data_IF_141305415341
#
_entry.id   IF_141305415341
#
_cell.length_a   1.000
_cell.length_b   1.000
_cell.length_c   1.000
_cell.angle_alpha   90.00
_cell.angle_beta   90.00
_cell.angle_gamma   90.00
#
_symmetry.space_group_name_H-M   'P 1'
#
loop_
_entity.id
_entity.type
_entity.pdbx_description
1 polymer ?
#
# COMPACT_ATOMS: atom_id res chain seq x y z
N UNK A 1 -29.61 -5.45 -10.70
CA UNK A 1 -29.08 -5.66 -9.12
C UNK A 1 -28.25 -7.04 -8.90
N UNK A 2 -29.12 -7.50 -8.95
CA UNK A 2 -28.72 -9.25 -8.00
C UNK A 2 -27.58 -9.68 -8.63
N UNK A 3 -27.35 -9.83 -9.77
CA UNK A 3 -26.35 -10.30 -10.10
C UNK A 3 -25.20 -9.09 -10.49
N UNK A 4 -25.09 -7.91 -10.26
CA UNK A 4 -23.75 -7.29 -9.83
C UNK A 4 -23.46 -7.40 -8.27
N UNK A 5 -24.09 -7.32 -7.54
CA UNK A 5 -23.84 -8.08 -6.27
C UNK A 5 -23.02 -9.21 -6.57
N UNK A 6 -23.92 -10.19 -7.08
CA UNK A 6 -23.28 -11.52 -6.81
C UNK A 6 -21.62 -11.52 -7.64
N UNK A 7 -21.15 -10.87 -9.01
CA UNK A 7 -20.11 -10.80 -9.26
C UNK A 7 -19.36 -9.73 -8.22
N UNK A 8 -19.39 -8.76 -7.78
CA UNK A 8 -18.66 -8.17 -6.68
C UNK A 8 -18.45 -9.29 -5.48
N UNK A 9 -19.37 -10.25 -4.94
CA UNK A 9 -19.11 -10.90 -3.64
C UNK A 9 -17.83 -12.54 -4.71
N UNK A 10 -18.08 -12.96 -5.94
CA UNK A 10 -17.20 -13.51 -6.54
C UNK A 10 -16.07 -12.73 -6.46
N UNK A 11 -15.42 -11.56 -7.06
CA UNK A 11 -14.35 -10.56 -6.80
C UNK A 11 -13.75 -10.95 -5.39
N UNK A 12 -14.41 -10.85 -3.96
CA UNK A 12 -14.11 -10.74 -2.69
C UNK A 12 -13.58 -12.14 -2.69
N UNK A 13 -14.21 -12.86 -2.64
CA UNK A 13 -13.79 -14.12 -1.57
C UNK A 13 -12.54 -14.79 -3.07
N UNK A 14 -12.50 -14.76 -4.17
CA UNK A 14 -11.12 -15.28 -5.18
C UNK A 14 -10.42 -14.44 -4.31
N UNK A 15 -10.62 -13.35 -4.22
CA UNK A 15 -9.34 -11.93 -4.01
C UNK A 15 -8.69 -12.44 -2.42
N UNK A 16 -10.09 -13.05 -1.26
CA UNK A 16 -9.47 -13.39 -0.06
C UNK A 16 -9.09 -14.82 -0.30
N UNK A 17 -8.79 -15.14 -0.91
CA UNK A 17 -8.56 -16.96 -1.08
C UNK A 17 -6.74 -16.32 -1.47
N UNK A 18 -6.43 -16.14 -2.62
CA UNK A 18 -5.71 -15.27 -3.04
C UNK A 18 -4.92 -15.00 -2.36
N UNK A 19 -5.08 -14.01 -1.26
CA UNK A 19 -4.66 -13.47 -0.08
C UNK A 19 -4.09 -14.65 0.62
N UNK A 20 -4.77 -15.56 0.93
CA UNK A 20 -4.73 -16.58 1.91
C UNK A 20 -3.57 -17.72 1.65
N UNK A 21 -3.54 -17.53 0.42
CA UNK A 21 -2.80 -18.75 -0.67
C UNK A 21 -1.40 -18.08 -0.92
N UNK A 22 -1.14 -16.88 -0.91
CA UNK A 22 -0.35 -15.81 -1.05
C UNK A 22 0.55 -15.98 -2.21
N UNK A 23 -0.53 -16.43 -3.29
CA UNK A 23 -0.21 -16.49 -4.45
C UNK A 23 -0.72 -15.67 -5.92
N UNK A 24 0.10 -15.83 -6.82
CA UNK A 24 -0.07 -14.33 -7.78
C UNK A 24 -0.74 -15.09 -8.75
N UNK A 25 -1.83 -13.88 -9.29
CA UNK A 25 -2.78 -14.35 -9.99
C UNK A 25 -2.69 -13.26 -11.21
N UNK A 26 -3.74 -13.94 -12.02
CA UNK A 26 -3.64 -13.23 -13.44
C UNK A 26 -5.23 -12.10 -13.74
N UNK A 27 -4.86 -11.49 -14.65
CA UNK A 27 -5.87 -10.66 -15.17
C UNK A 27 -7.25 -12.04 -15.60
N UNK A 28 -6.94 -12.93 -16.52
CA UNK A 28 -7.52 -13.68 -17.08
C UNK A 28 -8.42 -14.90 -15.54
N UNK A 29 -7.47 -15.07 -14.55
CA UNK A 29 -8.33 -15.79 -13.45
C UNK A 29 -9.59 -15.20 -13.27
N UNK A 30 -9.07 -13.48 -13.02
CA UNK A 30 -10.21 -12.63 -12.13
C UNK A 30 -11.25 -12.75 -12.98
N UNK A 31 -10.88 -12.69 -14.25
CA UNK A 31 -12.15 -12.37 -15.55
C UNK A 31 -13.05 -14.23 -15.39
N UNK A 32 -12.16 -15.37 -15.14
CA UNK A 32 -13.17 -16.57 -14.42
C UNK A 32 -13.72 -16.65 -13.43
N UNK A 33 -13.15 -16.13 -12.51
CA UNK A 33 -13.51 -15.80 -11.43
C UNK A 33 -14.97 -14.81 -10.84
N UNK A 34 -14.85 -14.04 -11.63
CA UNK A 34 -16.01 -12.86 -11.46
C UNK A 34 -16.82 -12.81 -12.34
N UNK A 35 -16.80 -13.37 -13.57
CA UNK A 35 -17.67 -13.41 -14.51
C UNK A 35 -17.55 -11.73 -15.37
N UNK A 36 -16.73 -11.24 -14.91
CA UNK A 36 -16.82 -9.41 -16.03
C UNK A 36 -15.63 -9.72 -16.89
N UNK A 37 -16.35 -8.73 -18.06
CA UNK A 37 -15.54 -8.87 -19.02
C UNK A 37 -13.91 -9.09 -19.29
N UNK A 38 -13.16 -8.72 -20.02
CA UNK A 38 -11.81 -8.52 -19.66
C UNK A 38 -11.71 -6.84 -19.43
N UNK A 39 -12.43 -5.93 -20.32
CA UNK A 39 -12.17 -4.55 -20.29
C UNK A 39 -12.91 -4.07 -18.91
N UNK A 40 -14.11 -5.08 -18.36
CA UNK A 40 -14.46 -4.47 -17.13
C UNK A 40 -13.65 -5.25 -15.95
N UNK A 41 -13.00 -6.19 -15.80
CA UNK A 41 -11.75 -6.65 -15.39
C UNK A 41 -10.57 -5.52 -15.27
N UNK A 42 -9.77 -5.14 -15.81
CA UNK A 42 -9.18 -4.29 -16.43
C UNK A 42 -9.40 -2.86 -15.71
N UNK A 43 -10.20 -2.20 -16.10
CA UNK A 43 -11.18 -1.14 -15.56
C UNK A 43 -11.17 -1.12 -14.33
N UNK A 44 -11.66 -2.59 -13.79
CA UNK A 44 -12.08 -2.21 -12.04
C UNK A 44 -10.42 -2.67 -11.60
N UNK A 45 -10.07 -3.24 -11.88
CA UNK A 45 -8.13 -3.56 -11.29
C UNK A 45 -7.91 -2.28 -10.89
N UNK A 46 -7.51 -1.30 -11.88
CA UNK A 46 -7.30 0.08 -12.05
C UNK A 46 -7.71 1.22 -10.99
N UNK A 47 -8.87 0.98 -11.10
CA UNK A 47 -9.71 2.03 -10.15
C UNK A 47 -10.26 1.97 -9.46
N UNK A 48 -10.23 0.00 -8.56
CA UNK A 48 -11.76 -0.26 -7.74
C UNK A 48 -10.61 -0.99 -7.00
N UNK A 49 -9.46 -2.04 -7.41
CA UNK A 49 -9.09 -3.09 -6.34
C UNK A 49 -7.61 -3.12 -6.54
N UNK A 50 -7.26 -1.50 -7.24
CA UNK A 50 -5.72 -1.62 -7.17
C UNK A 50 -5.44 -1.54 -5.74
N UNK A 51 -5.58 -0.78 -4.92
CA UNK A 51 -5.48 -1.04 -3.29
C UNK A 51 -5.01 -2.15 -2.42
N UNK A 52 -5.69 -3.06 -2.87
CA UNK A 52 -5.03 -4.62 -2.75
C UNK A 52 -4.76 -5.40 -3.77
N UNK A 53 -4.14 -4.83 -4.87
CA UNK A 53 -3.61 -5.88 -5.71
C UNK A 53 -2.30 -5.03 -6.17
N UNK A 54 -0.92 -5.38 -5.61
CA UNK A 54 0.31 -5.06 -5.78
C UNK A 54 0.92 -5.90 -7.45
N UNK A 55 1.06 -5.03 -8.07
CA UNK A 55 1.96 -5.52 -9.64
C UNK A 55 3.72 -6.40 -9.33
N UNK A 56 3.54 -7.89 -9.63
CA UNK A 56 4.19 -8.62 -9.67
C UNK A 56 5.50 -8.30 -10.80
N UNK A 57 6.83 -8.60 -10.14
CA UNK A 57 7.79 -8.55 -11.73
C UNK A 57 7.60 -9.79 -12.30
N UNK A 58 7.53 -9.75 -13.44
CA UNK A 58 7.04 -10.66 -14.50
C UNK A 58 5.72 -10.91 -14.95
N UNK A 59 4.83 -10.02 -14.12
CA UNK A 59 3.28 -9.91 -14.40
C UNK A 59 2.44 -10.44 -13.49
N UNK A 60 1.23 -10.38 -13.54
CA UNK A 60 0.23 -10.52 -12.64
C UNK A 60 0.08 -9.90 -11.27
N UNK A 61 -0.47 -9.92 -10.26
CA UNK A 61 -0.79 -9.47 -9.22
C UNK A 61 -1.05 -10.56 -7.99
N UNK A 62 -0.23 -10.01 -6.99
CA UNK A 62 -0.36 -10.32 -5.52
C UNK A 62 -1.41 -9.48 -4.92
N UNK A 63 -2.45 -10.13 -4.33
CA UNK A 63 -3.33 -9.59 -3.32
C UNK A 63 -2.82 -9.34 -1.93
N UNK A 64 -3.03 -8.36 -1.03
CA UNK A 64 -2.73 -7.98 0.19
C UNK A 64 -3.43 -6.79 0.76
N UNK A 65 -3.98 -6.88 2.46
CA UNK A 65 -4.53 -5.82 2.84
C UNK A 65 -6.36 -6.46 2.57
N UNK A 66 -6.38 -7.20 2.30
CA UNK A 66 -8.19 -7.27 1.75
C UNK A 66 -8.72 -8.07 3.16
N UNK A 67 -7.43 -8.98 3.87
CA UNK A 67 -8.32 -9.77 5.56
C UNK A 67 -9.11 -9.11 6.32
N UNK A 68 -8.63 -7.70 6.56
CA UNK A 68 -9.40 -7.14 7.99
C UNK A 68 -10.66 -6.54 7.47
N UNK A 69 -10.83 -6.23 5.96
CA UNK A 69 -11.84 -5.72 5.52
C UNK A 69 -13.68 -7.07 5.29
N UNK A 70 -14.55 -6.76 6.10
CA UNK A 70 -15.55 -7.61 5.52
C UNK A 70 -15.79 -7.25 4.44
N UNK A 71 -16.98 -8.38 3.73
CA UNK A 71 -17.45 -8.25 2.15
C UNK A 71 -18.29 -6.68 2.37
N UNK A 72 -19.27 -6.41 3.27
CA UNK A 72 -19.96 -5.15 3.48
C UNK A 72 -18.83 -3.92 2.84
N UNK A 73 -17.83 -4.14 3.69
CA UNK A 73 -16.88 -2.77 3.69
C UNK A 73 -16.03 -3.18 2.58
N UNK A 74 -15.92 -4.19 1.68
CA UNK A 74 -15.55 -4.29 0.47
C UNK A 74 -16.48 -3.82 -1.06
N UNK A 75 -17.78 -3.89 -0.45
CA UNK A 75 -18.53 -3.35 -1.44
C UNK A 75 -19.04 -2.16 -1.43
N UNK A 76 -18.92 -1.19 -0.16
CA UNK A 76 -18.85 -0.40 0.03
C UNK A 76 -17.44 0.62 -0.89
N UNK A 77 -16.62 -0.07 -0.56
CA UNK A 77 -15.06 0.38 -1.21
C UNK A 77 -15.75 0.03 -2.89
N UNK A 78 -16.15 -1.44 -3.33
CA UNK A 78 -16.37 -1.43 -5.14
C UNK A 78 -17.00 -0.26 -5.33
N UNK A 79 -17.98 0.18 -4.40
CA UNK A 79 -19.17 1.53 -4.86
C UNK A 79 -18.84 2.84 -5.02
N UNK A 80 -18.02 3.50 -3.99
CA UNK A 80 -17.09 4.60 -3.87
C UNK A 80 -15.92 4.65 -4.55
N UNK A 81 -15.75 5.58 -5.30
CA UNK A 81 -14.04 6.09 -5.50
C UNK A 81 -13.39 6.71 -4.45
N UNK A 82 -13.44 6.28 -3.18
CA UNK A 82 -12.62 6.30 -2.19
C UNK A 82 -11.97 5.34 -1.92
N UNK A 83 -10.45 6.18 -1.55
CA UNK A 83 -9.47 5.04 -0.54
C UNK A 83 -9.97 4.10 0.12
N UNK A 84 -9.86 3.29 0.55
CA UNK A 84 -9.80 2.38 2.00
C UNK A 84 -9.21 3.37 3.33
N UNK A 85 -10.39 3.79 4.30
CA UNK A 85 -9.59 4.43 5.70
C UNK A 85 -8.62 3.32 6.08
N UNK A 86 -7.21 3.86 6.12
CA UNK A 86 -5.92 2.50 6.16
C UNK A 86 -6.67 2.40 7.87
N UNK A 87 -7.67 1.15 8.24
CA UNK A 87 -7.88 0.81 9.32
C UNK A 87 -6.31 0.21 10.53
N UNK A 88 -5.70 -0.29 9.10
CA UNK A 88 -4.28 -0.85 9.71
C UNK A 88 -3.44 -0.49 8.43
N UNK A 89 -2.91 0.06 8.70
CA UNK A 89 -1.53 0.42 7.47
C UNK A 89 -0.33 -0.61 7.93
N UNK A 90 -0.13 -1.73 7.08
CA UNK A 90 0.85 -2.54 7.64
C UNK A 90 2.38 -2.31 6.79
N UNK A 91 1.72 -1.03 5.85
CA UNK A 91 3.51 -0.47 5.28
C UNK A 91 3.90 0.68 6.09
N UNK A 92 4.12 0.52 7.10
CA UNK A 92 5.42 0.68 8.20
C UNK A 92 5.90 -0.94 8.54
N UNK A 93 6.74 -0.99 7.49
CA UNK A 93 7.33 -2.44 6.92
C UNK A 93 8.02 -2.05 8.62
N UNK A 94 8.27 -2.68 9.21
CA UNK A 94 8.86 -3.02 10.59
C UNK A 94 10.45 -3.65 9.85
N UNK A 95 11.55 -2.43 9.39
CA UNK A 95 13.01 -2.38 8.92
C UNK A 95 12.29 -1.69 7.49
N UNK A 96 11.74 -1.23 7.27
CA UNK A 96 11.89 -0.01 5.56
C UNK A 96 12.85 0.98 5.98
N UNK A 97 14.35 0.75 6.10
CA UNK A 97 15.59 1.39 5.44
C UNK A 97 14.99 2.82 4.84
N UNK A 98 14.46 3.83 5.87
CA UNK A 98 14.45 5.12 5.19
C UNK A 98 16.47 5.63 4.83
N UNK A 99 16.68 5.63 3.54
CA UNK A 99 17.88 6.11 2.89
C UNK A 99 17.65 7.25 2.83
N UNK A 100 18.27 7.88 3.15
CA UNK A 100 18.57 9.81 3.58
C UNK A 100 20.09 9.97 2.53
N UNK A 101 20.28 10.06 1.30
CA UNK A 101 21.49 10.79 0.84
C UNK A 101 21.72 12.35 1.19
N UNK A 102 22.93 12.28 1.58
CA UNK A 102 23.98 13.61 2.13
C UNK A 102 24.65 14.25 0.84
N UNK A 103 24.92 15.24 0.44
CA UNK A 103 25.72 15.85 -0.08
C UNK A 103 27.26 15.59 0.91
N UNK A 104 28.06 15.53 0.49
CA UNK A 104 29.45 14.71 1.36
C UNK A 104 29.93 16.57 2.31
N UNK A 105 29.38 17.42 2.43
CA UNK A 105 29.79 18.21 3.08
C UNK A 105 28.77 18.48 4.47
N UNK A 106 27.71 17.92 3.89
CA UNK A 106 26.60 17.91 4.66
C UNK A 106 26.87 16.80 5.66
N UNK A 107 27.45 15.46 5.22
CA UNK A 107 27.59 14.50 5.64
C UNK A 107 28.70 14.51 6.80
N UNK A 108 29.77 15.50 6.42
CA UNK A 108 30.95 15.53 7.36
C UNK A 108 30.55 16.57 8.55
N UNK A 109 29.87 17.50 7.89
CA UNK A 109 28.92 18.19 9.13
C UNK A 109 28.29 17.65 10.47
N UNK A 110 27.23 16.90 9.68
CA UNK A 110 26.43 15.57 10.61
C UNK A 110 27.43 14.68 11.54
N UNK A 111 28.38 14.11 11.21
CA UNK A 111 29.65 13.67 11.83
C UNK A 111 29.89 13.96 12.83
N UNK A 112 30.77 15.75 12.29
CA UNK A 112 31.13 16.43 13.04
C UNK A 112 30.50 16.84 14.60
N UNK A 113 29.39 16.99 14.27
CA UNK A 113 28.05 17.40 15.37
C UNK A 113 27.95 16.32 16.06
N UNK A 114 27.84 15.18 15.57
CA UNK A 114 27.53 14.26 16.27
C UNK A 114 28.83 13.98 17.22
N UNK A 115 29.89 13.53 16.86
CA UNK A 115 31.23 13.21 17.59
C UNK A 115 31.38 14.76 18.88
N UNK A 116 30.82 16.01 18.93
CA UNK A 116 30.88 16.98 19.39
C UNK A 116 29.41 17.14 20.86
N UNK A 117 28.54 16.57 20.27
CA UNK A 117 27.52 16.38 21.06
C UNK A 117 27.30 14.47 21.67
N UNK A 118 28.33 13.69 21.41
CA UNK A 118 28.52 12.26 22.02
C UNK A 118 27.15 11.48 21.47
N UNK A 119 26.69 12.20 20.46
CA UNK A 119 25.55 11.32 19.86
C UNK A 119 25.75 10.78 18.50
N UNK A 120 24.33 10.18 17.98
CA UNK A 120 24.83 9.26 16.71
C UNK A 120 24.24 9.83 15.42
N UNK A 121 24.88 10.13 14.19
CA UNK A 121 24.29 10.58 13.47
C UNK A 121 23.18 10.29 13.00
N UNK A 122 22.21 8.99 13.67
CA UNK A 122 20.87 8.99 13.03
C UNK A 122 20.01 9.41 14.23
N UNK A 123 20.34 10.02 15.35
CA UNK A 123 19.65 10.63 16.44
C UNK A 123 19.18 12.16 15.95
N UNK A 124 20.96 12.59 15.36
CA UNK A 124 21.13 13.83 15.40
C UNK A 124 20.13 14.54 13.83
N UNK A 125 19.98 12.95 12.80
CA UNK A 125 19.26 13.29 11.56
C UNK A 125 17.54 13.39 12.01
N UNK A 126 17.31 12.50 12.76
CA UNK A 126 15.74 12.49 13.60
C UNK A 126 15.34 13.42 13.84
N UNK A 127 16.48 14.05 14.51
CA UNK A 127 15.54 14.95 15.56
C UNK A 127 15.78 16.54 14.92
N UNK A 128 16.29 16.85 13.01
CA UNK A 128 16.31 17.41 12.42
C UNK A 128 15.43 17.24 11.21
N UNK A 129 14.54 16.08 11.23
CA UNK A 129 13.67 15.94 10.71
C UNK A 129 12.62 16.01 11.06
N UNK A 130 12.27 15.87 12.73
CA UNK A 130 11.08 16.64 13.72
C UNK A 130 10.98 18.11 13.72
N UNK A 131 11.92 18.45 13.68
CA UNK A 131 11.68 19.95 13.68
C UNK A 131 11.68 20.60 12.43
N UNK A 132 12.41 20.22 11.26
CA UNK A 132 11.88 20.32 9.92
C UNK A 132 9.99 20.20 9.67
N UNK A 133 9.77 19.50 10.28
CA UNK A 133 8.04 19.15 10.36
C UNK A 133 6.99 19.93 11.09
N UNK A 134 7.99 20.21 12.19
CA UNK A 134 7.15 21.18 13.44
C UNK A 134 7.04 22.65 12.95
N UNK A 135 7.95 22.98 12.37
CA UNK A 135 8.09 24.08 11.78
C UNK A 135 6.95 24.60 10.32
N UNK A 136 7.13 23.57 9.77
CA UNK A 136 6.00 23.62 8.63
C UNK A 136 4.67 23.56 8.81
N UNK A 137 4.03 23.58 10.65
CA UNK A 137 2.60 23.98 10.94
C UNK A 137 2.38 24.94 10.89
N UNK A 138 3.22 26.53 11.41
CA UNK A 138 3.10 27.63 11.46
C UNK A 138 2.75 28.22 10.43
N UNK A 139 2.25 27.85 9.56
CA UNK A 139 1.82 29.15 8.41
C UNK A 139 0.22 28.60 7.70
#
# INVERSE_FOLDING_TARGET
MAQLLEKVARAYHFFLQAEQEGRIIQDSEIQAATGYTQGTTRTYIQKKWWWFLSLCPGGGYRVQGLRPYSFDEFLDLHRQKRAPFEKHSPHARPGEKLVIFFPQHLAAWLHSCALRQRRSVQELVIELIERAFKSGEAD
#
